data_IF_722664313374
#
_entry.id   IF_722664313374
#
_cell.length_a   1.000
_cell.length_b   1.000
_cell.length_c   1.000
_cell.angle_alpha   90.00
_cell.angle_beta   90.00
_cell.angle_gamma   90.00
#
_symmetry.space_group_name_H-M   'P 1'
#
loop_
_entity.id
_entity.type
_entity.pdbx_description
1 polymer ?
#
# COMPACT_ATOMS: atom_id res chain seq x y z
N UNK A 1 -13.08 -0.54 -17.10
CA UNK A 1 -13.65 -0.66 -15.92
C UNK A 1 -14.75 -2.14 -16.31
N UNK A 2 -14.64 -3.19 -15.84
CA UNK A 2 -15.67 -4.45 -15.89
C UNK A 2 -16.19 -4.96 -14.54
N UNK A 3 -17.38 -3.93 -14.42
CA UNK A 3 -18.25 -4.75 -13.37
C UNK A 3 -17.05 -5.19 -11.97
N UNK A 4 -16.88 -3.42 -11.75
CA UNK A 4 -15.81 -3.17 -10.41
C UNK A 4 -16.92 -3.22 -9.69
N UNK A 5 -17.19 -3.70 -8.22
CA UNK A 5 -17.82 -3.68 -7.36
C UNK A 5 -16.42 -3.37 -6.22
N UNK A 6 -16.91 -2.72 -5.24
CA UNK A 6 -15.77 -2.36 -3.78
C UNK A 6 -16.25 -1.77 -2.77
N UNK A 7 -16.27 -2.11 -1.53
CA UNK A 7 -16.58 -1.31 -0.03
C UNK A 7 -15.54 -0.81 0.33
N UNK A 8 -15.42 0.76 0.83
CA UNK A 8 -13.85 1.17 1.03
C UNK A 8 -14.83 1.47 2.66
N UNK A 9 -14.17 1.08 3.64
CA UNK A 9 -14.49 1.15 4.97
C UNK A 9 -13.66 1.76 5.78
N UNK A 10 -14.11 3.33 6.43
CA UNK A 10 -13.37 4.28 7.53
C UNK A 10 -12.73 3.17 8.16
N UNK A 11 -11.39 4.57 8.10
CA UNK A 11 -10.57 4.35 9.05
C UNK A 11 -9.28 3.28 8.32
N UNK A 12 -9.17 2.59 7.41
CA UNK A 12 -8.55 1.94 6.47
C UNK A 12 -7.70 2.12 5.04
N UNK A 13 -6.31 1.31 5.66
CA UNK A 13 -5.38 1.97 4.17
C UNK A 13 -5.76 0.89 3.23
N UNK A 14 -5.76 1.58 1.80
CA UNK A 14 -6.50 0.52 0.61
C UNK A 14 -5.28 0.99 -0.47
N UNK A 15 -4.60 -0.51 -0.41
CA UNK A 15 -3.29 -0.38 -1.84
C UNK A 15 -4.78 -0.98 -2.95
N UNK A 16 -4.40 0.08 -4.02
CA UNK A 16 -4.97 -0.74 -5.42
C UNK A 16 -3.60 -0.93 -6.23
N UNK A 17 -4.10 -2.17 -6.63
CA UNK A 17 -2.30 -2.95 -7.17
C UNK A 17 -2.91 -3.39 -8.27
N UNK A 18 -2.08 -3.19 -9.53
CA UNK A 18 -1.99 -3.81 -10.74
C UNK A 18 -1.48 -3.51 -11.55
N UNK A 19 -1.12 -4.07 -12.74
CA UNK A 19 0.11 -3.67 -13.75
C UNK A 19 -0.65 -2.21 -14.45
N UNK A 20 0.21 -1.53 -15.13
CA UNK A 20 -0.18 -0.76 -16.21
C UNK A 20 -1.32 -0.64 -16.97
N UNK A 21 -2.13 0.39 -17.27
CA UNK A 21 -3.29 0.07 -17.53
C UNK A 21 -4.37 -1.00 -17.19
N UNK A 22 -3.78 -1.49 -15.68
CA UNK A 22 -5.02 -2.50 -14.95
C UNK A 22 -6.27 -1.59 -14.94
N UNK A 23 -6.66 -0.49 -14.71
CA UNK A 23 -7.40 0.52 -14.82
C UNK A 23 -7.32 1.51 -13.35
N UNK A 24 -5.93 1.57 -12.24
CA UNK A 24 -6.11 1.70 -11.42
C UNK A 24 -6.01 3.67 -11.32
N UNK A 25 -5.78 4.63 -12.04
CA UNK A 25 -5.76 5.75 -12.29
C UNK A 25 -7.34 6.03 -12.53
N UNK A 26 -8.42 5.22 -13.36
CA UNK A 26 -9.47 5.37 -14.07
C UNK A 26 -10.46 5.07 -13.00
N UNK A 27 -10.52 4.17 -12.01
CA UNK A 27 -10.53 4.11 -11.15
C UNK A 27 -11.28 5.55 -10.06
N UNK A 28 -9.82 5.65 -9.97
CA UNK A 28 -9.37 7.02 -9.16
C UNK A 28 -10.21 8.41 -9.77
N UNK A 29 -10.26 8.38 -11.01
CA UNK A 29 -10.51 9.35 -11.61
C UNK A 29 -12.34 9.52 -11.99
N UNK A 30 -13.33 8.61 -12.03
CA UNK A 30 -14.23 8.06 -12.04
C UNK A 30 -15.16 8.18 -10.42
N UNK A 31 -13.86 8.04 -9.40
CA UNK A 31 -14.84 7.83 -8.08
C UNK A 31 -14.71 9.71 -7.91
N UNK A 32 -13.71 10.34 -8.08
CA UNK A 32 -13.05 11.72 -8.32
C UNK A 32 -14.19 13.07 -8.87
N UNK A 33 -14.99 12.31 -9.78
CA UNK A 33 -15.69 12.86 -10.78
C UNK A 33 -14.84 13.68 -11.71
N UNK A 34 -13.43 13.35 -12.22
CA UNK A 34 -13.13 13.47 -13.09
C UNK A 34 -12.81 12.80 -14.52
N UNK A 35 -13.64 11.54 -14.22
CA UNK A 35 -13.87 10.61 -15.47
C UNK A 35 -15.02 10.14 -15.58
N UNK A 36 -15.84 10.63 -16.27
CA UNK A 36 -17.07 9.92 -16.44
C UNK A 36 -17.27 8.43 -16.71
N UNK A 37 -18.14 8.11 -15.80
CA UNK A 37 -18.38 6.16 -15.71
C UNK A 37 -19.42 5.79 -17.21
N UNK A 38 -19.33 4.95 -17.71
CA UNK A 38 -19.79 4.52 -18.70
C UNK A 38 -21.53 4.00 -18.18
N UNK A 39 -21.39 2.83 -17.06
CA UNK A 39 -22.26 2.48 -16.47
C UNK A 39 -21.82 2.43 -15.23
N UNK A 40 -22.74 1.81 -13.82
CA UNK A 40 -22.58 1.66 -12.82
C UNK A 40 -23.49 2.76 -11.94
N UNK A 41 -22.88 2.98 -10.45
CA UNK A 41 -23.46 3.82 -9.17
C UNK A 41 -21.66 3.85 -8.67
N UNK A 42 -21.32 4.81 -7.60
CA UNK A 42 -21.44 5.01 -6.69
C UNK A 42 -21.43 6.00 -5.66
N UNK A 43 -21.37 5.87 -4.67
CA UNK A 43 -21.42 6.75 -3.57
C UNK A 43 -20.88 7.30 -2.58
N UNK A 44 -20.93 8.22 -1.91
CA UNK A 44 -19.76 8.41 -1.09
C UNK A 44 -20.32 8.38 0.80
N UNK A 45 -19.60 7.75 1.45
CA UNK A 45 -20.35 8.02 3.09
C UNK A 45 -21.79 7.51 3.41
N UNK A 46 -21.92 5.73 2.43
CA UNK A 46 -22.98 5.32 2.93
C UNK A 46 -24.04 5.67 1.80
N UNK A 47 -24.29 6.90 1.25
CA UNK A 47 -24.96 7.42 0.36
C UNK A 47 -25.79 8.87 1.44
N UNK A 48 -25.36 8.94 2.19
CA UNK A 48 -25.86 10.20 3.10
C UNK A 48 -25.24 11.46 2.19
N UNK A 49 -24.12 11.61 1.49
CA UNK A 49 -24.01 12.91 0.88
C UNK A 49 -24.32 12.87 -0.57
N UNK A 50 -24.32 13.87 -1.59
CA UNK A 50 -24.28 14.33 -2.67
C UNK A 50 -22.51 14.37 -2.95
N UNK A 51 -22.45 13.75 -4.29
CA UNK A 51 -20.56 13.57 -4.66
C UNK A 51 -20.01 14.84 -4.18
N UNK A 52 -20.35 15.62 -5.17
CA UNK A 52 -20.10 17.71 -4.85
C UNK A 52 -19.60 17.81 -3.49
N UNK A 53 -20.74 17.29 -2.40
CA UNK A 53 -20.35 18.04 -0.85
C UNK A 53 -19.36 16.52 -0.55
N UNK A 54 -19.54 15.53 -1.09
CA UNK A 54 -18.35 14.80 -0.19
C UNK A 54 -17.14 14.63 -1.01
N UNK A 55 -16.99 15.30 -2.10
CA UNK A 55 -15.72 15.24 -2.61
C UNK A 55 -14.89 17.31 -1.39
N UNK A 56 -15.72 17.85 -0.70
CA UNK A 56 -15.08 18.53 -0.15
C UNK A 56 -14.49 18.26 0.98
N UNK A 57 -14.34 16.27 1.33
CA UNK A 57 -14.27 15.90 2.64
C UNK A 57 -13.27 15.34 2.05
N UNK A 58 -12.41 15.21 0.98
CA UNK A 58 -11.43 14.18 0.27
C UNK A 58 -10.46 15.10 -0.40
N UNK A 59 -9.39 14.92 0.08
CA UNK A 59 -7.58 15.13 -0.15
C UNK A 59 -7.38 14.25 -0.88
N UNK A 60 -7.16 14.82 -2.70
CA UNK A 60 -6.29 13.93 -3.74
C UNK A 60 -5.20 14.12 -4.68
N UNK A 61 -4.57 13.50 -4.52
CA UNK A 61 -3.48 13.70 -5.65
C UNK A 61 -3.49 12.99 -6.95
N UNK A 62 -3.84 13.00 -7.99
CA UNK A 62 -3.84 12.68 -9.17
C UNK A 62 -2.51 12.93 -9.94
N UNK A 63 -1.98 11.89 -10.45
CA UNK A 63 -0.53 12.22 -11.28
C UNK A 63 0.43 12.83 -10.58
N UNK A 64 1.04 14.14 -11.43
CA UNK A 64 2.10 14.95 -10.77
C UNK A 64 1.65 16.36 -9.94
N UNK A 65 2.19 16.48 -8.96
CA UNK A 65 2.11 18.07 -8.28
C UNK A 65 2.16 19.26 -9.35
N UNK A 66 1.07 19.66 -9.51
CA UNK A 66 1.24 20.99 -10.15
C UNK A 66 0.98 22.01 -9.51
N UNK A 67 1.98 22.97 -9.13
CA UNK A 67 2.26 24.03 -8.46
C UNK A 67 2.76 25.04 -9.20
N UNK A 68 2.20 26.70 -9.03
CA UNK A 68 3.20 27.74 -9.43
C UNK A 68 4.76 27.73 -9.46
N UNK A 69 5.64 27.44 -9.86
CA UNK A 69 7.15 27.44 -10.24
C UNK A 69 7.86 28.42 -9.23
N UNK A 70 7.37 29.39 -9.32
CA UNK A 70 7.81 30.87 -9.06
C UNK A 70 7.78 31.16 -7.80
N UNK A 71 5.92 30.89 -7.16
CA UNK A 71 6.09 31.06 -5.65
C UNK A 71 6.67 30.01 -4.86
N UNK A 72 6.52 30.65 -3.75
CA UNK A 72 6.91 29.37 -2.20
C UNK A 72 6.11 28.32 -1.90
N UNK A 73 6.69 27.48 -1.11
CA UNK A 73 6.06 26.53 -0.93
C UNK A 73 4.41 27.02 -0.01
N UNK A 74 4.59 28.05 0.96
CA UNK A 74 3.78 28.67 1.82
C UNK A 74 2.60 29.68 0.74
N UNK A 75 2.86 30.33 -0.32
CA UNK A 75 2.30 30.91 -1.06
C UNK A 75 1.37 29.99 -2.07
N UNK A 76 1.76 28.66 -2.39
CA UNK A 76 1.30 27.87 -3.57
C UNK A 76 0.48 27.26 -2.47
N UNK A 77 0.20 27.02 -1.11
CA UNK A 77 -1.04 26.63 -0.07
C UNK A 77 -1.44 27.62 0.09
N UNK A 78 -0.85 28.67 0.33
CA UNK A 78 -2.13 29.62 0.92
C UNK A 78 -3.45 30.27 -0.73
N UNK A 79 -2.60 29.72 -1.78
CA UNK A 79 -2.94 29.92 -3.10
C UNK A 79 -4.70 28.88 -2.98
N UNK A 80 -4.22 27.50 -2.36
CA UNK A 80 -5.30 26.31 -2.43
C UNK A 80 -6.10 27.16 -1.92
N UNK A 81 -5.63 27.41 -0.21
CA UNK A 81 -6.31 27.85 0.91
C UNK A 81 -7.56 28.61 0.52
N UNK A 82 -7.01 29.93 -0.55
CA UNK A 82 -8.48 31.03 -0.87
C UNK A 82 -9.35 30.37 -1.59
N UNK A 83 -8.82 29.29 -2.46
CA UNK A 83 -9.92 28.38 -3.55
C UNK A 83 -10.83 27.77 -2.86
N UNK A 84 -10.45 27.23 -1.84
CA UNK A 84 -11.66 26.22 -1.11
C UNK A 84 -11.42 26.84 -0.28
N UNK A 85 -12.07 28.29 0.36
CA UNK A 85 -12.25 28.99 1.72
C UNK A 85 -11.31 28.40 2.66
N UNK A 86 -10.70 27.77 2.97
CA UNK A 86 -9.77 27.46 3.65
C UNK A 86 -9.04 28.33 5.05
N UNK A 87 -8.66 28.26 6.02
CA UNK A 87 -8.21 28.76 7.18
C UNK A 87 -6.51 29.13 6.99
N UNK A 88 -6.09 30.08 6.33
CA UNK A 88 -4.65 29.90 6.11
C UNK A 88 -3.51 29.54 7.35
N UNK A 89 -4.09 29.47 8.60
CA UNK A 89 -3.36 29.07 9.42
C UNK A 89 -3.12 27.74 9.25
N UNK A 90 -3.24 26.37 8.60
CA UNK A 90 -3.47 25.36 8.11
C UNK A 90 -2.23 25.07 7.41
N UNK A 91 -1.82 26.49 6.47
CA UNK A 91 -0.44 25.94 5.66
C UNK A 91 0.50 25.90 6.52
N UNK A 92 0.80 26.51 7.80
CA UNK A 92 2.35 26.00 8.45
C UNK A 92 2.17 24.52 9.15
N UNK A 93 0.73 24.48 9.48
CA UNK A 93 0.15 22.77 10.12
C UNK A 93 0.68 21.88 9.02
N UNK A 94 0.05 22.19 8.04
CA UNK A 94 0.43 21.05 6.89
C UNK A 94 1.97 21.44 6.33
N UNK A 95 2.57 22.32 6.09
CA UNK A 95 3.90 22.52 5.94
C UNK A 95 4.75 21.48 7.44
N UNK A 96 4.86 21.68 8.15
CA UNK A 96 4.65 20.70 9.38
C UNK A 96 4.86 19.71 9.24
N UNK A 97 3.86 19.09 9.03
CA UNK A 97 3.14 17.86 9.05
C UNK A 97 4.29 16.67 7.81
N UNK A 98 4.60 17.43 7.24
CA UNK A 98 5.09 16.98 5.82
C UNK A 98 6.51 17.34 6.11
N UNK A 99 6.91 18.06 6.96
CA UNK A 99 8.70 18.45 7.17
C UNK A 99 9.19 19.02 6.35
N UNK A 100 8.30 20.36 5.91
CA UNK A 100 8.64 21.34 5.18
C UNK A 100 8.58 22.84 5.33
N UNK A 101 8.44 22.92 6.95
CA UNK A 101 8.05 24.43 7.54
C UNK A 101 9.67 25.22 7.23
N UNK A 102 10.54 24.55 7.47
CA UNK A 102 11.94 25.45 7.35
C UNK A 102 12.04 25.49 5.68
N UNK A 103 10.91 25.17 4.73
CA UNK A 103 11.35 25.35 3.37
C UNK A 103 10.29 26.05 3.12
N UNK A 104 9.25 26.56 3.87
CA UNK A 104 8.38 27.28 3.91
C UNK A 104 7.97 28.44 2.80
N UNK A 105 9.41 29.24 2.72
CA UNK A 105 9.76 30.66 1.74
C UNK A 105 10.72 30.19 0.38
N UNK A 106 10.72 28.73 0.40
CA UNK A 106 11.16 28.24 -0.85
C UNK A 106 10.77 28.13 -2.25
N UNK A 107 10.99 28.85 -3.01
CA UNK A 107 10.04 28.83 -4.12
C UNK A 107 10.00 27.21 -4.92
N UNK A 108 8.60 26.71 -5.60
CA UNK A 108 8.74 25.44 -5.50
C UNK A 108 9.74 25.01 -6.84
N UNK A 109 9.81 25.32 -7.76
CA UNK A 109 11.18 25.38 -8.36
C UNK A 109 12.72 24.82 -8.24
N UNK A 110 12.74 24.88 -6.97
CA UNK A 110 13.95 24.75 -6.16
C UNK A 110 13.58 23.23 -5.34
N UNK A 111 12.70 22.40 -5.37
CA UNK A 111 12.08 21.99 -4.53
C UNK A 111 12.68 20.35 -5.47
N UNK A 112 13.54 19.13 -4.74
CA UNK A 112 13.19 17.73 -5.20
C UNK A 112 12.00 17.48 -5.16
N UNK A 113 12.14 15.97 -6.27
CA UNK A 113 10.93 15.52 -6.60
C UNK A 113 10.33 14.82 -5.00
N UNK A 114 10.99 14.68 -4.40
CA UNK A 114 10.41 13.89 -3.04
C UNK A 114 9.51 15.51 -2.09
N UNK A 115 10.10 16.70 -2.00
CA UNK A 115 9.93 17.61 -1.20
C UNK A 115 8.44 17.67 -2.45
N UNK A 116 8.69 17.98 -3.68
CA UNK A 116 7.30 18.43 -3.86
C UNK A 116 6.34 17.28 -4.49
N UNK A 117 6.66 16.20 -3.79
CA UNK A 117 5.32 15.16 -4.07
C UNK A 117 4.69 15.39 -1.89
N UNK A 118 5.84 15.65 -1.17
CA UNK A 118 5.35 16.37 -0.04
C UNK A 118 4.60 17.06 0.27
N UNK A 119 4.90 18.33 -0.69
CA UNK A 119 3.99 19.55 -0.62
C UNK A 119 2.45 19.44 -1.26
N UNK A 120 2.27 18.10 -2.55
CA UNK A 120 1.74 17.81 -2.92
C UNK A 120 0.26 17.65 -1.62
N UNK A 121 0.81 16.23 -0.83
CA UNK A 121 0.32 15.79 -0.02
C UNK A 121 -0.16 16.96 0.93
N UNK A 122 0.84 17.70 1.43
CA UNK A 122 0.40 19.31 2.61
C UNK A 122 -1.07 19.95 2.15
N UNK A 123 -1.08 20.05 0.20
CA UNK A 123 -2.06 20.36 -0.12
C UNK A 123 -3.42 19.84 0.08
N UNK A 124 -3.08 18.32 -0.42
CA UNK A 124 -4.74 17.68 -0.34
C UNK A 124 -4.91 17.65 1.07
N UNK A 125 -4.20 17.92 2.22
CA UNK A 125 -4.34 17.87 3.69
C UNK A 125 -5.13 19.01 4.36
N UNK A 126 -5.34 20.12 3.64
CA UNK A 126 -5.37 21.59 4.12
C UNK A 126 -7.03 21.42 4.33
N UNK A 127 -7.83 20.38 3.79
CA UNK A 127 -9.42 20.60 4.43
C UNK A 127 -9.64 19.63 5.22
N UNK A 128 -8.28 19.07 6.21
CA UNK A 128 -8.37 18.11 6.97
C UNK A 128 -9.45 16.78 6.64
N UNK A 129 -9.38 16.41 5.66
CA UNK A 129 -9.90 15.25 4.68
C UNK A 129 -10.31 13.70 5.72
N UNK A 130 -11.24 13.33 5.15
CA UNK A 130 -12.12 12.61 5.78
C UNK A 130 -11.56 10.92 5.13
N UNK A 131 -10.66 11.60 3.73
CA UNK A 131 -10.62 10.18 2.93
C UNK A 131 -9.69 10.82 2.01
N UNK A 132 -8.52 10.50 1.94
CA UNK A 132 -6.71 10.48 1.04
C UNK A 132 -6.85 9.89 0.16
N UNK A 133 -6.79 10.69 -1.37
CA UNK A 133 -6.54 9.56 -2.43
C UNK A 133 -5.12 10.07 -3.46
N UNK A 134 -4.45 8.95 -2.94
CA UNK A 134 -3.52 9.40 -3.22
C UNK A 134 -2.55 8.01 -5.23
N UNK A 135 -2.21 9.09 -5.90
CA UNK A 135 -2.02 8.30 -7.12
C UNK A 135 -0.77 8.21 -7.48
N UNK A 136 0.33 6.98 -7.31
CA UNK A 136 1.55 6.82 -7.23
C UNK A 136 2.07 7.59 -6.60
N UNK A 137 2.29 7.87 -5.22
CA UNK A 137 2.97 8.97 -4.51
C UNK A 137 4.45 8.71 -4.00
N UNK A 138 4.77 7.51 -4.31
CA UNK A 138 6.45 6.96 -4.38
C UNK A 138 6.77 7.12 -5.83
N UNK A 139 6.32 7.44 -6.72
CA UNK A 139 6.76 7.34 -7.99
C UNK A 139 8.22 8.06 -8.49
N UNK A 140 9.18 7.47 -9.03
CA UNK A 140 10.57 8.28 -9.36
C UNK A 140 11.13 8.80 -8.33
N UNK A 141 11.17 8.66 -6.53
CA UNK A 141 11.62 8.93 -5.54
C UNK A 141 12.71 8.06 -5.21
N UNK A 142 13.66 8.10 -4.33
CA UNK A 142 14.76 7.25 -3.94
C UNK A 142 14.31 6.82 -2.77
N UNK A 143 15.16 5.94 -2.41
CA UNK A 143 15.06 4.82 -1.40
C UNK A 143 14.38 5.99 -0.37
N UNK A 144 15.14 7.05 -0.15
CA UNK A 144 14.84 7.72 1.34
C UNK A 144 13.91 8.60 0.97
N UNK A 145 13.45 9.32 0.26
CA UNK A 145 11.75 10.09 -0.57
C UNK A 145 10.40 8.96 0.02
N UNK A 146 10.77 7.84 -0.42
CA UNK A 146 9.94 6.67 -0.38
C UNK A 146 9.63 6.52 1.13
N UNK A 147 10.66 6.03 1.62
CA UNK A 147 10.51 5.90 3.33
C UNK A 147 9.99 7.29 3.81
N UNK A 148 10.19 8.81 3.89
CA UNK A 148 9.70 10.13 3.97
C UNK A 148 7.60 9.77 3.76
N UNK A 149 7.54 9.61 2.20
CA UNK A 149 6.26 9.75 1.83
C UNK A 149 5.49 8.54 2.61
N UNK A 150 6.19 7.17 3.11
CA UNK A 150 5.72 6.20 3.95
C UNK A 150 4.93 6.07 5.06
N UNK A 151 5.80 7.08 6.17
CA UNK A 151 5.66 7.67 7.19
C UNK A 151 4.55 8.76 7.42
N UNK A 152 4.41 9.48 6.65
CA UNK A 152 3.59 10.35 6.64
C UNK A 152 2.53 9.70 6.37
N UNK A 153 2.36 8.68 5.45
CA UNK A 153 0.75 8.23 5.34
C UNK A 153 0.79 7.23 6.24
N UNK A 154 1.49 7.07 7.06
CA UNK A 154 0.79 6.00 8.13
C UNK A 154 1.02 6.94 9.63
N UNK A 155 1.39 8.48 9.33
CA UNK A 155 1.12 9.71 10.27
C UNK A 155 -0.63 9.71 10.14
N UNK A 156 -0.87 9.92 8.71
CA UNK A 156 -2.10 10.38 8.69
C UNK A 156 -3.25 9.08 8.65
N UNK A 157 -2.56 7.63 8.60
CA UNK A 157 -3.99 6.64 8.97
C UNK A 157 -3.85 6.71 10.38
N UNK A 158 -2.95 6.44 11.08
CA UNK A 158 -2.99 6.73 12.73
C UNK A 158 -4.15 7.62 12.91
N UNK A 159 -4.44 8.73 12.41
CA UNK A 159 -5.48 9.91 13.10
C UNK A 159 -6.67 8.99 12.30
N UNK A 160 -7.09 8.41 11.98
CA UNK A 160 -8.17 7.59 11.48
C UNK A 160 -8.71 8.14 9.94
N UNK A 161 -8.12 8.65 9.31
CA UNK A 161 -8.09 9.42 7.50
C UNK A 161 -8.46 7.90 6.76
N UNK A 162 -9.43 7.71 6.40
CA UNK A 162 -9.44 6.56 5.04
C UNK A 162 -7.94 6.85 4.03
N UNK A 163 -7.72 5.92 3.51
CA UNK A 163 -6.53 6.30 2.74
C UNK A 163 -7.14 5.88 1.31
N UNK A 164 -6.90 5.75 0.03
CA UNK A 164 -6.86 4.82 -1.43
C UNK A 164 -5.38 5.45 -1.84
N UNK A 165 -4.50 4.00 -1.79
CA UNK A 165 -3.14 4.42 -2.55
C UNK A 165 -2.99 3.87 -3.43
N UNK A 166 -3.41 3.82 -5.02
CA UNK A 166 -2.10 3.28 -5.72
C UNK A 166 -1.12 3.23 -5.79
N UNK A 167 -0.56 2.17 -5.96
CA UNK A 167 0.88 1.99 -6.40
C UNK A 167 1.07 0.64 -7.15
N UNK A 168 2.54 0.75 -7.76
CA UNK A 168 3.14 -0.35 -8.67
C UNK A 168 4.22 -1.14 -7.82
N UNK A 169 4.19 -0.33 -6.38
CA UNK A 169 5.56 -0.91 -5.78
C UNK A 169 4.48 -1.70 -4.22
N UNK A 170 4.80 -2.97 -4.83
CA UNK A 170 4.32 -4.35 -3.68
C UNK A 170 4.67 -4.09 -2.51
N UNK A 171 6.03 -4.17 -2.13
CA UNK A 171 6.76 -3.87 -1.26
C UNK A 171 6.17 -2.71 -0.39
N UNK A 172 6.06 -1.66 -0.94
CA UNK A 172 5.39 -0.70 0.01
C UNK A 172 3.96 -0.15 0.29
N UNK A 173 3.01 -1.02 -0.44
CA UNK A 173 1.78 -1.37 -0.48
C UNK A 173 1.60 -2.16 1.32
N UNK A 174 2.60 -3.43 0.96
CA UNK A 174 2.30 -4.42 2.13
C UNK A 174 3.01 -3.86 3.41
N UNK A 175 3.37 -2.73 3.46
CA UNK A 175 4.26 -2.04 4.71
C UNK A 175 3.73 -0.82 4.77
N UNK A 176 1.94 -0.17 4.44
CA UNK A 176 1.11 0.45 4.77
C UNK A 176 -0.06 0.27 4.76
N UNK A 177 -0.49 -0.29 3.83
CA UNK A 177 -2.19 -0.80 3.34
C UNK A 177 -2.54 -2.23 4.33
N UNK A 178 -3.73 -2.24 4.91
CA UNK A 178 -4.28 -3.03 5.80
C UNK A 178 -5.22 -3.53 4.87
N UNK A 179 -5.68 -3.23 3.32
CA UNK A 179 -5.97 -3.92 2.31
C UNK A 179 -5.71 -3.85 1.28
N UNK A 180 -5.75 -4.58 0.38
CA UNK A 180 -5.80 -4.61 -1.32
C UNK A 180 -7.01 -4.79 -2.66
N UNK A 181 -6.70 -4.11 -3.47
CA UNK A 181 -7.71 -4.10 -4.33
C UNK A 181 -6.91 -4.47 -5.36
N UNK A 182 -6.48 -5.94 -6.33
CA UNK A 182 -5.91 -6.15 -7.37
C UNK A 182 -6.97 -6.40 -8.69
N UNK A 183 -6.71 -5.10 -9.31
CA UNK A 183 -6.97 -4.72 -11.01
C UNK A 183 -6.33 -5.74 -11.86
N UNK A 184 -6.77 -6.23 -12.85
CA UNK A 184 -5.98 -6.65 -13.86
C UNK A 184 -6.84 -6.52 -15.30
N UNK A 185 -6.44 -5.73 -16.17
CA UNK A 185 -7.51 -5.28 -17.31
C UNK A 185 -8.75 -5.65 -17.15
N UNK A 186 -9.10 -4.35 -16.24
CA UNK A 186 -10.30 -3.48 -15.43
C UNK A 186 -11.00 -4.22 -14.42
N UNK A 187 -11.14 -5.41 -14.41
CA UNK A 187 -11.86 -6.34 -13.71
C UNK A 187 -10.59 -6.57 -11.99
N UNK A 188 -11.49 -6.84 -11.21
CA UNK A 188 -10.70 -6.59 -9.36
C UNK A 188 -10.72 -8.54 -9.49
N UNK A 189 -9.80 -9.21 -9.40
CA UNK A 189 -8.91 -9.78 -9.51
C UNK A 189 -8.80 -10.69 -7.69
N UNK A 190 -8.73 -9.37 -6.27
CA UNK A 190 -8.87 -9.99 -5.25
C UNK A 190 -9.55 -8.41 -4.34
N UNK A 191 -10.20 -8.58 -3.20
CA UNK A 191 -10.52 -7.63 -2.78
C UNK A 191 -10.39 -8.05 -1.43
N UNK A 192 -9.41 -7.40 -0.18
CA UNK A 192 -9.33 -8.00 1.14
C UNK A 192 -8.38 -7.60 1.72
N UNK A 193 -8.32 -8.11 2.89
CA UNK A 193 -6.98 -7.70 3.82
C UNK A 193 -5.59 -8.16 2.82
N UNK A 194 -4.69 -7.18 3.18
CA UNK A 194 -3.28 -7.61 2.64
C UNK A 194 -2.83 -9.10 2.65
N UNK A 195 -2.93 -9.79 4.11
CA UNK A 195 -2.42 -11.32 4.70
C UNK A 195 -3.59 -12.22 4.43
N UNK A 196 -4.57 -11.91 3.41
CA UNK A 196 -5.89 -13.03 3.18
C UNK A 196 -5.49 -13.02 1.55
N UNK A 197 -4.63 -12.19 0.71
CA UNK A 197 -5.00 -12.24 -0.63
C UNK A 197 -3.84 -13.87 -1.33
N UNK A 198 -3.52 -14.49 -0.62
CA UNK A 198 -3.07 -15.95 -0.80
C UNK A 198 -3.49 -16.81 0.42
N UNK A 199 -4.06 -17.71 -0.26
CA UNK A 199 -4.37 -19.33 0.75
C UNK A 199 -3.15 -19.47 1.00
N UNK A 200 -2.16 -19.64 0.43
CA UNK A 200 -0.65 -20.23 0.78
C UNK A 200 -0.51 -19.68 2.48
N UNK A 201 -0.53 -20.89 3.38
CA UNK A 201 0.61 -21.02 4.63
C UNK A 201 1.90 -20.04 4.97
N UNK A 202 2.17 -19.98 5.92
CA UNK A 202 3.47 -19.57 6.46
C UNK A 202 4.28 -20.95 6.11
N UNK A 203 5.45 -20.31 5.64
CA UNK A 203 6.42 -21.78 5.24
C UNK A 203 8.17 -21.68 6.30
N UNK A 204 8.80 -22.92 6.29
CA UNK A 204 10.00 -22.70 7.06
C UNK A 204 11.08 -23.11 5.38
N UNK A 205 11.68 -22.24 5.75
CA UNK A 205 13.01 -22.30 5.43
C UNK A 205 14.11 -23.41 6.22
N UNK A 206 14.44 -24.21 5.86
CA UNK A 206 15.39 -24.98 6.61
C UNK A 206 16.98 -25.75 5.63
N UNK A 207 18.06 -25.92 6.48
CA UNK A 207 18.87 -26.62 6.29
C UNK A 207 19.60 -27.47 7.47
N UNK A 208 19.91 -28.42 7.34
CA UNK A 208 21.00 -29.41 7.92
C UNK A 208 21.50 -29.85 7.23
N UNK A 209 23.66 -30.96 7.92
CA UNK A 209 24.41 -31.08 6.96
C UNK A 209 23.45 -32.47 6.41
N UNK A 210 22.62 -33.30 6.76
CA UNK A 210 21.86 -34.36 5.65
C UNK A 210 20.48 -34.03 5.45
N UNK A 211 20.50 -33.11 4.18
CA UNK A 211 19.52 -32.70 3.31
C UNK A 211 18.68 -33.85 3.11
N UNK A 212 18.77 -34.74 2.98
CA UNK A 212 17.95 -36.30 2.48
C UNK A 212 17.13 -36.86 3.56
N UNK A 213 17.99 -37.00 4.65
CA UNK A 213 17.56 -37.48 5.92
C UNK A 213 16.43 -36.14 6.35
N UNK A 214 16.98 -35.17 6.54
CA UNK A 214 16.21 -34.23 6.89
C UNK A 214 14.44 -34.15 6.01
N UNK A 215 14.48 -34.04 4.81
CA UNK A 215 13.03 -34.12 4.06
C UNK A 215 12.17 -35.32 4.16
N UNK A 216 12.87 -36.93 4.73
CA UNK A 216 12.19 -38.49 4.74
C UNK A 216 11.66 -37.54 6.53
N UNK A 217 12.17 -37.30 7.24
CA UNK A 217 11.87 -36.76 8.62
C UNK A 217 10.47 -35.90 8.72
N UNK A 218 10.67 -35.06 7.56
CA UNK A 218 9.58 -33.76 7.42
C UNK A 218 8.64 -34.44 6.61
N UNK A 219 8.61 -35.49 5.59
CA UNK A 219 7.24 -35.65 5.21
C UNK A 219 6.52 -36.52 5.91
N UNK A 220 7.28 -37.43 6.95
CA UNK A 220 6.56 -37.78 8.02
C UNK A 220 5.42 -37.54 8.92
N UNK A 221 6.01 -35.72 9.11
CA UNK A 221 5.28 -35.04 10.27
C UNK A 221 4.15 -34.48 9.55
N UNK A 222 2.80 -34.88 10.44
CA UNK A 222 1.29 -34.38 10.09
C UNK A 222 1.33 -33.22 9.64
N UNK A 223 1.60 -32.55 10.07
CA UNK A 223 1.36 -31.20 9.73
C UNK A 223 2.11 -30.56 8.45
N UNK A 224 3.17 -31.03 8.07
CA UNK A 224 3.95 -30.63 6.17
C UNK A 224 2.61 -30.86 5.38
N UNK A 225 2.79 -30.16 4.52
CA UNK A 225 2.15 -30.75 3.14
C UNK A 225 2.86 -30.76 2.27
N UNK A 226 3.68 -30.00 1.76
CA UNK A 226 4.66 -30.30 0.88
C UNK A 226 6.19 -29.66 1.21
N UNK A 227 7.19 -30.72 0.65
CA UNK A 227 8.94 -30.48 1.03
C UNK A 227 9.23 -30.14 -0.47
N UNK A 228 10.31 -28.63 -0.83
CA UNK A 228 10.37 -28.68 -2.13
C UNK A 228 12.22 -28.01 -2.04
N UNK A 229 12.73 -28.43 -2.78
CA UNK A 229 14.33 -27.95 -2.58
C UNK A 229 14.16 -26.93 -3.23
N UNK A 230 15.00 -25.78 -2.46
CA UNK A 230 15.74 -24.54 -3.02
C UNK A 230 17.74 -24.67 -2.69
N UNK A 231 18.16 -25.04 -3.77
CA UNK A 231 19.72 -24.69 -3.81
C UNK A 231 19.80 -25.27 -2.68
N UNK A 232 20.81 -25.23 -1.30
CA UNK A 232 21.21 -25.72 -0.12
C UNK A 232 20.22 -26.04 1.29
N UNK A 233 19.21 -25.55 0.60
CA UNK A 233 17.62 -25.36 1.45
C UNK A 233 16.58 -26.24 1.23
N UNK A 234 15.95 -26.39 2.34
CA UNK A 234 14.46 -27.33 1.78
C UNK A 234 13.13 -25.95 2.47
N UNK A 235 12.31 -25.68 1.19
CA UNK A 235 11.17 -25.17 1.78
C UNK A 235 10.19 -25.72 2.10
N UNK A 236 9.16 -25.89 3.71
CA UNK A 236 8.46 -26.28 4.16
C UNK A 236 7.38 -25.61 3.99
N UNK A 237 6.19 -26.22 3.36
CA UNK A 237 4.73 -25.84 3.33
C UNK A 237 3.85 -26.69 4.48
N UNK A 238 3.24 -25.99 5.01
CA UNK A 238 2.20 -26.68 6.54
C UNK A 238 1.14 -27.06 5.49
N UNK A 239 0.72 -27.75 6.66
CA UNK A 239 -1.44 -28.30 6.22
C UNK A 239 -1.31 -27.26 7.57
N UNK A 240 -1.15 -27.62 8.80
CA UNK A 240 -1.78 -26.35 10.02
C UNK A 240 -0.27 -25.96 10.50
N UNK A 241 -0.39 -24.78 11.14
CA UNK A 241 0.84 -23.75 11.84
C UNK A 241 1.16 -24.64 12.95
N UNK A 242 2.47 -24.19 12.62
CA UNK A 242 3.30 -24.96 13.97
C UNK A 242 4.12 -24.22 14.64
N UNK A 243 4.67 -23.98 15.47
CA UNK A 243 5.43 -22.79 16.02
C UNK A 243 7.13 -23.47 15.76
N UNK A 244 7.99 -22.24 15.67
CA UNK A 244 9.15 -23.06 14.94
C UNK A 244 9.79 -23.76 15.88
N UNK A 245 9.47 -23.70 17.27
CA UNK A 245 10.22 -24.63 18.60
C UNK A 245 9.84 -25.71 18.23
N UNK A 246 8.32 -25.83 18.00
CA UNK A 246 7.96 -27.22 18.37
C UNK A 246 8.55 -28.10 17.31
N UNK A 247 8.91 -27.47 15.98
CA UNK A 247 9.40 -28.09 14.19
C UNK A 247 10.79 -28.37 15.01
N UNK A 248 11.51 -27.54 15.67
CA UNK A 248 13.01 -27.55 15.59
C UNK A 248 13.06 -28.79 16.43
N UNK A 249 12.30 -29.04 17.71
CA UNK A 249 12.20 -29.97 18.95
C UNK A 249 11.80 -31.50 18.34
N UNK A 250 11.08 -31.01 17.12
CA UNK A 250 10.26 -32.40 16.54
C UNK A 250 11.97 -32.74 15.99
N UNK A 251 12.23 -32.14 15.06
CA UNK A 251 13.65 -32.26 14.55
C UNK A 251 15.00 -32.93 14.72
N UNK A 252 15.09 -32.18 16.04
CA UNK A 252 16.13 -32.42 17.23
C UNK A 252 15.99 -34.24 17.87
N UNK A 253 14.76 -34.52 18.10
CA UNK A 253 14.26 -35.62 18.60
C UNK A 253 14.51 -36.91 17.84
N UNK A 254 14.81 -36.67 16.08
CA UNK A 254 14.36 -37.15 15.22
C UNK A 254 16.32 -37.52 15.14
N UNK A 255 17.14 -36.71 15.53
CA UNK A 255 18.34 -36.49 15.44
C UNK A 255 18.89 -35.71 13.84
N UNK A 256 17.81 -35.10 14.12
CA UNK A 256 18.77 -33.32 12.87
C UNK A 256 18.55 -32.42 13.35
N UNK A 257 20.37 -32.17 13.62
CA UNK A 257 20.81 -30.41 13.91
C UNK A 257 20.35 -29.97 12.75
N UNK A 258 19.56 -28.48 12.70
CA UNK A 258 19.09 -27.79 11.79
C UNK A 258 20.36 -26.80 11.73
N UNK A 259 20.66 -26.31 10.56
CA UNK A 259 21.68 -25.58 10.27
C UNK A 259 21.01 -24.06 10.35
N UNK A 260 20.05 -24.04 9.97
CA UNK A 260 19.42 -22.66 9.23
C UNK A 260 17.49 -23.55 9.87
N UNK A 261 17.06 -22.20 10.25
CA UNK A 261 15.59 -22.46 10.52
C UNK A 261 15.00 -20.76 10.64
N UNK A 262 14.18 -20.55 9.51
CA UNK A 262 13.38 -19.33 9.41
C UNK A 262 12.44 -19.45 8.15
N UNK A 263 10.94 -19.02 9.76
CA UNK A 263 9.70 -18.97 9.13
C UNK A 263 9.86 -17.89 8.40
N UNK A 264 9.21 -17.82 6.78
CA UNK A 264 9.22 -17.26 5.70
C UNK A 264 6.92 -16.96 5.41
N UNK A 265 6.74 -16.05 5.25
CA UNK A 265 5.54 -15.65 4.66
C UNK A 265 5.71 -15.41 2.92
N UNK A 266 4.94 -15.56 2.67
CA UNK A 266 4.58 -15.29 1.54
C UNK A 266 4.83 -13.76 0.85
N UNK A 267 5.53 -13.51 0.06
CA UNK A 267 5.40 -11.56 0.14
C UNK A 267 4.43 -11.14 -0.79
N UNK A 268 3.92 -9.93 -0.66
CA UNK A 268 2.55 -9.40 -1.32
C UNK A 268 3.10 -9.87 -2.78
N UNK A 269 4.61 -9.48 -3.37
CA UNK A 269 4.71 -9.94 -4.63
C UNK A 269 4.49 -11.13 -5.46
N UNK A 270 4.88 -12.26 -4.30
CA UNK A 270 4.34 -13.74 -5.09
C UNK A 270 3.34 -14.15 -5.08
N UNK A 271 2.70 -13.35 -4.09
CA UNK A 271 1.22 -13.53 -4.45
C UNK A 271 0.61 -12.71 -5.69
N UNK A 272 0.63 -11.44 -5.58
CA UNK A 272 0.25 -10.76 -6.52
C UNK A 272 0.58 -11.81 -8.59
N UNK A 273 1.99 -11.97 -8.32
CA UNK A 273 2.56 -12.83 -9.77
C UNK A 273 1.71 -13.58 -10.03
N UNK A 274 1.23 -15.16 -8.75
CA UNK A 274 0.26 -15.53 -8.91
C UNK A 274 -1.28 -15.44 -9.16
N UNK A 275 -1.71 -14.37 -8.71
CA UNK A 275 -2.99 -14.16 -9.24
C UNK A 275 -3.10 -13.32 -10.47
N UNK A 276 -2.04 -12.61 -10.99
CA UNK A 276 -2.34 -12.36 -12.31
C UNK A 276 -1.54 -13.28 -13.37
N UNK A 277 -1.29 -14.41 -13.08
CA UNK A 277 -0.39 -15.49 -13.99
C UNK A 277 1.09 -14.54 -14.73
N UNK A 278 1.59 -13.48 -14.05
CA UNK A 278 3.13 -12.67 -14.63
C UNK A 278 3.96 -13.63 -14.22
#
# INVERSE_FOLDING_TARGET
MNNVSLDIVKGNVYGILGPNGSGKSTTLGIVLNVVNKTSGEYSWFGGTMQTHEALKKVGAIIERPNFYPYMTASENLSLVCKIKSINPAKVLEKLQLVGLLDRKDSKFNTFSLGMKQRLAIASALLNDPEILILDEPTNGLDPQGIHQIRDIIKMIAAQGTTILLASHLLDEVEKVCTHVLVLQKGKILYSGPVNGMSNNQDFFELAAKDTKKLKEILLQNPSVDKVVDDNDKVLVYLKSAIDSADLNKYLFDNNIALTHLVMRKHSLEEQFLELTGA
#
